data_IF_968286859381
#
_entry.id   IF_968286859381
#
_cell.length_a   1.000
_cell.length_b   1.000
_cell.length_c   1.000
_cell.angle_alpha   90.00
_cell.angle_beta   90.00
_cell.angle_gamma   90.00
#
_symmetry.space_group_name_H-M   'P 1'
#
loop_
_entity.id
_entity.type
_entity.pdbx_description
1 polymer ?
2 non-polymer ?
3 non-polymer ?
4 non-polymer ?
5 water ?
#
# COMPACT_ATOMS: atom_id res chain seq x y z
N UNK A 1 1.66 -11.55 -11.92
CA UNK A 1 1.52 -11.61 -10.45
C UNK A 1 2.86 -11.28 -9.84
N UNK A 2 2.84 -10.97 -8.55
CA UNK A 2 4.04 -10.83 -7.78
C UNK A 2 3.89 -11.68 -6.54
N UNK A 3 5.03 -12.00 -5.99
CA UNK A 3 5.13 -12.91 -4.86
C UNK A 3 6.15 -12.46 -3.83
N UNK A 4 5.88 -12.80 -2.56
CA UNK A 4 6.81 -12.62 -1.46
C UNK A 4 6.66 -13.75 -0.45
N UNK A 5 7.80 -14.34 -0.06
CA UNK A 5 7.85 -15.39 0.94
C UNK A 5 8.54 -14.88 2.22
N UNK A 6 7.89 -15.05 3.33
CA UNK A 6 8.48 -14.68 4.59
C UNK A 6 9.56 -15.66 5.07
N UNK A 7 9.41 -16.92 4.70
CA UNK A 7 10.39 -17.93 4.99
C UNK A 7 11.72 -17.64 4.34
N UNK A 8 12.74 -17.34 5.14
CA UNK A 8 14.04 -16.94 4.66
C UNK A 8 14.10 -15.48 4.22
N UNK A 9 13.04 -14.72 4.42
CA UNK A 9 13.04 -13.30 3.97
C UNK A 9 14.11 -12.50 4.69
N UNK A 10 14.67 -11.54 3.96
CA UNK A 10 15.63 -10.60 4.56
C UNK A 10 15.46 -9.24 3.88
N UNK A 11 16.22 -8.20 4.27
CA UNK A 11 16.02 -6.89 3.61
C UNK A 11 16.13 -6.92 2.10
N UNK A 12 17.01 -7.76 1.59
CA UNK A 12 17.20 -7.84 0.16
C UNK A 12 15.98 -8.47 -0.50
N UNK A 13 15.53 -9.64 -0.05
CA UNK A 13 14.40 -10.29 -0.71
C UNK A 13 13.11 -9.45 -0.66
N UNK A 14 12.96 -8.73 0.43
CA UNK A 14 11.82 -7.82 0.56
C UNK A 14 11.99 -6.68 -0.47
N UNK A 15 13.18 -6.07 -0.56
CA UNK A 15 13.50 -5.10 -1.62
C UNK A 15 13.13 -5.54 -3.02
N UNK A 16 13.48 -6.78 -3.36
CA UNK A 16 13.12 -7.37 -4.64
C UNK A 16 11.64 -7.48 -4.82
N UNK A 17 10.87 -7.83 -3.77
CA UNK A 17 9.43 -7.91 -3.88
C UNK A 17 8.84 -6.49 -4.09
N UNK A 18 9.33 -5.51 -3.37
CA UNK A 18 8.77 -4.16 -3.53
C UNK A 18 9.10 -3.60 -4.91
N UNK A 19 10.32 -3.88 -5.39
CA UNK A 19 10.64 -3.60 -6.81
C UNK A 19 9.71 -4.30 -7.82
N UNK A 20 9.47 -5.60 -7.65
CA UNK A 20 8.53 -6.34 -8.51
C UNK A 20 7.13 -5.73 -8.44
N UNK A 21 6.71 -5.38 -7.24
CA UNK A 21 5.36 -4.73 -7.07
C UNK A 21 5.27 -3.38 -7.87
N UNK A 22 6.24 -2.50 -7.68
CA UNK A 22 6.28 -1.27 -8.48
C UNK A 22 6.31 -1.57 -9.99
N UNK A 23 7.13 -2.51 -10.41
CA UNK A 23 7.27 -2.75 -11.86
C UNK A 23 6.03 -3.39 -12.46
N UNK A 24 5.18 -3.99 -11.65
CA UNK A 24 3.96 -4.57 -12.17
C UNK A 24 2.84 -3.55 -12.40
N UNK A 25 3.01 -2.32 -11.95
CA UNK A 25 1.97 -1.30 -12.07
C UNK A 25 2.22 -0.58 -13.38
N UNK A 26 1.24 -0.56 -14.25
CA UNK A 26 1.50 0.04 -15.55
C UNK A 26 1.41 1.56 -15.51
N UNK A 27 2.16 2.17 -16.44
CA UNK A 27 2.22 3.59 -16.60
C UNK A 27 2.67 3.84 -18.04
N UNK A 28 2.21 4.93 -18.62
CA UNK A 28 2.65 5.30 -19.96
C UNK A 28 3.51 6.53 -19.90
N UNK A 29 3.55 7.24 -18.77
CA UNK A 29 4.56 8.27 -18.62
C UNK A 29 5.11 8.43 -17.21
N UNK A 30 6.17 9.24 -17.13
CA UNK A 30 6.73 9.74 -15.87
C UNK A 30 6.59 11.24 -15.77
N UNK A 31 6.36 11.71 -14.56
CA UNK A 31 6.26 13.13 -14.27
C UNK A 31 7.42 13.38 -13.28
N UNK A 32 8.38 14.21 -13.66
CA UNK A 32 9.60 14.44 -12.90
C UNK A 32 10.31 13.13 -12.57
N UNK A 33 10.32 12.25 -13.56
CA UNK A 33 10.94 10.98 -13.48
C UNK A 33 10.29 9.96 -12.52
N UNK A 34 9.02 10.16 -12.19
CA UNK A 34 8.28 9.25 -11.28
C UNK A 34 7.15 8.66 -12.09
N UNK A 35 6.99 7.33 -12.10
CA UNK A 35 5.89 6.72 -12.77
C UNK A 35 4.55 7.34 -12.43
N UNK A 36 3.76 7.68 -13.46
CA UNK A 36 2.41 8.20 -13.26
C UNK A 36 1.41 7.08 -13.49
N UNK A 37 0.69 6.71 -12.45
CA UNK A 37 -0.28 5.65 -12.58
C UNK A 37 -1.38 6.06 -13.55
N UNK A 38 -2.00 5.06 -14.14
CA UNK A 38 -2.96 5.37 -15.18
C UNK A 38 -4.27 5.91 -14.61
N UNK A 39 -4.97 6.73 -15.40
CA UNK A 39 -6.28 7.21 -14.99
C UNK A 39 -7.26 6.08 -14.72
N UNK A 40 -7.25 5.08 -15.59
CA UNK A 40 -8.21 4.04 -15.55
C UNK A 40 -7.70 2.81 -16.28
N UNK A 41 -8.14 1.63 -15.87
CA UNK A 41 -7.90 0.42 -16.62
C UNK A 41 -9.18 -0.40 -16.49
N UNK A 42 -9.68 -0.96 -17.59
CA UNK A 42 -10.94 -1.73 -17.47
C UNK A 42 -10.70 -3.24 -17.62
N UNK A 43 -11.67 -3.97 -17.10
CA UNK A 43 -11.58 -5.41 -17.01
C UNK A 43 -10.62 -5.86 -15.93
N UNK A 44 -10.18 -7.08 -16.11
CA UNK A 44 -9.43 -7.80 -15.11
C UNK A 44 -8.02 -7.28 -15.05
N UNK A 45 -7.58 -6.55 -16.08
CA UNK A 45 -6.25 -5.97 -16.05
C UNK A 45 -6.09 -4.85 -15.05
N UNK A 46 -7.20 -4.40 -14.49
CA UNK A 46 -7.12 -3.46 -13.41
C UNK A 46 -6.49 -4.03 -12.12
N UNK A 47 -6.41 -5.34 -11.96
CA UNK A 47 -6.10 -5.90 -10.65
C UNK A 47 -4.84 -6.75 -10.73
N UNK A 48 -3.86 -6.43 -9.88
CA UNK A 48 -2.65 -7.20 -9.70
C UNK A 48 -2.87 -8.16 -8.55
N UNK A 49 -2.42 -9.41 -8.70
CA UNK A 49 -2.45 -10.40 -7.64
C UNK A 49 -1.07 -10.48 -7.00
N UNK A 50 -1.04 -10.34 -5.67
CA UNK A 50 0.16 -10.54 -4.87
C UNK A 50 0.01 -11.81 -4.07
N UNK A 51 0.91 -12.76 -4.29
CA UNK A 51 0.93 -14.02 -3.58
C UNK A 51 1.84 -13.88 -2.41
N UNK A 52 1.28 -13.93 -1.21
CA UNK A 52 2.08 -13.79 0.00
C UNK A 52 2.09 -15.09 0.79
N UNK A 53 3.27 -15.47 1.25
CA UNK A 53 3.44 -16.73 2.00
C UNK A 53 4.02 -16.47 3.37
N UNK A 54 3.34 -17.02 4.37
CA UNK A 54 3.84 -16.87 5.71
C UNK A 54 5.01 -17.80 5.92
N UNK A 55 5.59 -17.71 7.09
CA UNK A 55 6.80 -18.44 7.39
C UNK A 55 6.63 -19.96 7.23
N UNK A 56 5.45 -20.48 7.53
CA UNK A 56 5.16 -21.91 7.34
C UNK A 56 4.77 -22.23 5.95
N UNK A 57 4.73 -21.23 5.09
CA UNK A 57 4.42 -21.46 3.69
C UNK A 57 2.93 -21.48 3.37
N UNK A 58 2.06 -21.08 4.27
CA UNK A 58 0.63 -20.87 3.88
C UNK A 58 0.52 -19.55 3.16
N UNK A 59 -0.48 -19.44 2.32
CA UNK A 59 -0.56 -18.34 1.39
C UNK A 59 -1.94 -17.72 1.31
N UNK A 60 -1.94 -16.42 1.07
CA UNK A 60 -3.09 -15.65 0.65
C UNK A 60 -2.68 -14.94 -0.66
N UNK A 61 -3.66 -14.69 -1.50
CA UNK A 61 -3.48 -13.89 -2.68
C UNK A 61 -4.27 -12.62 -2.47
N UNK A 62 -3.60 -11.48 -2.67
CA UNK A 62 -4.18 -10.17 -2.41
C UNK A 62 -4.41 -9.46 -3.72
N UNK A 63 -5.58 -8.85 -3.90
CA UNK A 63 -5.88 -8.16 -5.16
C UNK A 63 -5.64 -6.68 -5.03
N UNK A 64 -4.83 -6.12 -5.91
CA UNK A 64 -4.47 -4.70 -5.82
C UNK A 64 -4.93 -3.94 -7.09
N UNK A 65 -5.68 -2.85 -6.92
CA UNK A 65 -6.03 -1.96 -8.00
C UNK A 65 -4.79 -1.21 -8.49
N UNK A 66 -4.40 -1.44 -9.76
CA UNK A 66 -3.13 -0.89 -10.30
C UNK A 66 -3.15 0.60 -10.57
N UNK A 67 -4.32 1.20 -10.53
CA UNK A 67 -4.39 2.63 -10.73
C UNK A 67 -4.14 3.43 -9.49
N UNK A 68 -4.38 2.84 -8.30
CA UNK A 68 -4.15 3.55 -7.02
C UNK A 68 -3.39 2.78 -5.92
N UNK A 69 -2.95 1.56 -6.21
CA UNK A 69 -2.30 0.63 -5.27
C UNK A 69 -3.20 0.29 -4.02
N UNK A 70 -4.52 0.34 -4.20
CA UNK A 70 -5.46 0.05 -3.12
C UNK A 70 -5.66 -1.44 -3.08
N UNK A 71 -5.63 -1.98 -1.86
CA UNK A 71 -5.98 -3.38 -1.65
C UNK A 71 -7.51 -3.50 -1.71
N UNK A 72 -8.01 -4.38 -2.56
CA UNK A 72 -9.46 -4.54 -2.77
C UNK A 72 -10.02 -5.71 -1.91
N UNK A 73 -9.24 -6.75 -1.80
CA UNK A 73 -9.63 -7.97 -1.13
C UNK A 73 -8.53 -8.98 -1.22
N UNK A 74 -8.81 -10.19 -0.78
CA UNK A 74 -7.83 -11.25 -0.80
C UNK A 74 -8.54 -12.60 -0.78
N UNK A 75 -7.80 -13.61 -1.14
CA UNK A 75 -8.27 -14.99 -1.17
C UNK A 75 -7.45 -15.77 -0.17
N UNK A 76 -8.15 -16.43 0.75
CA UNK A 76 -7.52 -17.27 1.77
C UNK A 76 -8.22 -18.60 1.66
N UNK A 77 -7.46 -19.68 1.52
CA UNK A 77 -8.07 -20.99 1.40
C UNK A 77 -9.03 -20.94 0.20
N UNK A 78 -10.27 -21.40 0.40
CA UNK A 78 -11.27 -21.40 -0.66
C UNK A 78 -12.25 -20.23 -0.57
N UNK A 79 -12.02 -19.32 0.37
CA UNK A 79 -12.90 -18.17 0.56
C UNK A 79 -12.28 -16.80 0.30
N UNK A 80 -12.99 -15.97 -0.45
CA UNK A 80 -12.55 -14.62 -0.77
C UNK A 80 -13.12 -13.61 0.20
N UNK A 81 -12.38 -12.54 0.40
CA UNK A 81 -12.80 -11.46 1.28
C UNK A 81 -12.62 -10.12 0.58
N UNK A 82 -13.63 -9.24 0.62
CA UNK A 82 -13.59 -7.95 -0.03
C UNK A 82 -14.04 -6.88 0.93
N UNK A 83 -13.42 -5.70 0.81
CA UNK A 83 -13.87 -4.57 1.57
C UNK A 83 -15.30 -4.24 1.22
N UNK A 84 -15.99 -3.62 2.18
CA UNK A 84 -17.40 -3.19 2.00
C UNK A 84 -17.46 -1.80 1.37
N UNK A 85 -17.28 -1.76 0.05
CA UNK A 85 -17.20 -0.48 -0.70
C UNK A 85 -17.35 -0.78 -2.20
N UNK A 86 -17.84 0.22 -2.96
CA UNK A 86 -18.21 -0.13 -4.37
C UNK A 86 -17.04 -0.58 -5.24
N UNK A 87 -15.88 0.05 -5.05
CA UNK A 87 -14.70 -0.38 -5.79
C UNK A 87 -14.33 -1.84 -5.54
N UNK A 88 -14.49 -2.35 -4.31
CA UNK A 88 -14.13 -3.74 -4.06
C UNK A 88 -15.20 -4.65 -4.62
N UNK A 89 -16.46 -4.23 -4.54
CA UNK A 89 -17.54 -5.01 -5.08
C UNK A 89 -17.31 -5.21 -6.60
N UNK A 90 -16.89 -4.15 -7.26
CA UNK A 90 -16.48 -4.23 -8.65
C UNK A 90 -15.32 -5.18 -8.84
N UNK A 91 -14.27 -5.07 -8.02
CA UNK A 91 -13.17 -6.03 -8.12
C UNK A 91 -13.65 -7.48 -8.03
N UNK A 92 -14.65 -7.74 -7.18
CA UNK A 92 -15.13 -9.10 -6.99
C UNK A 92 -15.81 -9.67 -8.22
N UNK A 93 -16.09 -8.86 -9.23
CA UNK A 93 -16.57 -9.42 -10.48
C UNK A 93 -15.44 -10.00 -11.30
N UNK A 94 -14.20 -9.62 -11.01
CA UNK A 94 -13.07 -10.04 -11.82
C UNK A 94 -12.09 -10.99 -11.19
N UNK A 95 -11.90 -10.90 -9.86
CA UNK A 95 -10.88 -11.71 -9.21
C UNK A 95 -11.49 -12.68 -8.22
N UNK A 96 -10.81 -13.80 -8.06
CA UNK A 96 -11.17 -14.84 -7.06
C UNK A 96 -12.56 -15.41 -7.25
N UNK A 97 -13.07 -15.42 -8.48
CA UNK A 97 -14.42 -15.98 -8.73
C UNK A 97 -14.55 -17.51 -8.51
N UNK A 98 -13.43 -18.20 -8.58
CA UNK A 98 -13.32 -19.59 -8.24
C UNK A 98 -13.45 -19.87 -6.75
N UNK A 99 -13.52 -18.85 -5.86
CA UNK A 99 -13.66 -19.11 -4.41
C UNK A 99 -14.97 -19.81 -4.14
N UNK A 100 -14.99 -20.72 -3.17
CA UNK A 100 -16.23 -21.41 -2.82
C UNK A 100 -17.23 -20.49 -2.10
N UNK A 101 -16.76 -19.49 -1.38
CA UNK A 101 -17.67 -18.48 -0.82
C UNK A 101 -16.97 -17.14 -0.79
N UNK A 102 -17.77 -16.09 -0.78
CA UNK A 102 -17.30 -14.76 -0.75
C UNK A 102 -17.84 -14.10 0.50
N UNK A 103 -16.94 -13.58 1.34
CA UNK A 103 -17.31 -12.80 2.47
C UNK A 103 -16.99 -11.34 2.18
N UNK A 104 -17.95 -10.47 2.44
CA UNK A 104 -17.69 -9.03 2.47
C UNK A 104 -17.35 -8.62 3.89
N UNK A 105 -16.16 -8.06 4.07
CA UNK A 105 -15.71 -7.59 5.36
C UNK A 105 -16.62 -6.51 5.83
N UNK A 106 -16.79 -6.36 7.15
CA UNK A 106 -17.80 -5.36 7.64
C UNK A 106 -17.21 -3.93 7.73
N UNK A 107 -16.29 -3.55 6.85
CA UNK A 107 -15.77 -2.22 6.83
C UNK A 107 -15.23 -2.00 5.41
N UNK A 108 -15.11 -0.71 5.07
CA UNK A 108 -14.32 -0.27 3.90
C UNK A 108 -12.80 -0.30 4.22
N UNK A 109 -11.97 -0.01 3.22
CA UNK A 109 -10.50 -0.25 3.31
C UNK A 109 -9.63 0.91 3.73
N UNK A 110 -10.21 2.05 4.05
CA UNK A 110 -9.40 3.22 4.35
C UNK A 110 -8.96 3.23 5.81
N UNK A 111 -7.86 3.92 6.02
CA UNK A 111 -7.21 3.88 7.28
C UNK A 111 -8.17 4.18 8.43
N UNK A 112 -8.99 5.20 8.25
CA UNK A 112 -9.82 5.66 9.38
C UNK A 112 -10.77 4.52 9.79
N UNK A 113 -11.44 3.94 8.81
CA UNK A 113 -12.39 2.87 9.08
C UNK A 113 -11.72 1.60 9.62
N UNK A 114 -10.54 1.26 9.08
CA UNK A 114 -9.77 0.10 9.61
C UNK A 114 -9.33 0.26 11.03
N UNK A 115 -8.89 1.47 11.40
CA UNK A 115 -8.45 1.78 12.75
C UNK A 115 -9.60 1.65 13.76
N UNK A 116 -10.77 2.11 13.35
CA UNK A 116 -11.98 1.98 14.14
C UNK A 116 -12.25 0.51 14.37
N UNK A 117 -12.24 -0.29 13.29
CA UNK A 117 -12.54 -1.71 13.39
C UNK A 117 -11.52 -2.38 14.27
N UNK A 118 -10.27 -1.97 14.16
CA UNK A 118 -9.23 -2.63 14.91
C UNK A 118 -9.16 -2.19 16.33
N UNK A 119 -9.75 -1.04 16.66
CA UNK A 119 -9.74 -0.51 18.03
C UNK A 119 -8.46 0.28 18.35
N UNK A 120 -7.67 0.62 17.34
CA UNK A 120 -6.45 1.34 17.63
C UNK A 120 -5.88 2.03 16.40
N UNK A 121 -5.18 3.17 16.61
CA UNK A 121 -4.61 3.84 15.46
C UNK A 121 -3.36 3.12 15.01
N UNK A 122 -2.91 3.41 13.81
CA UNK A 122 -1.77 2.65 13.38
C UNK A 122 -0.45 3.14 13.92
N UNK A 123 -0.48 4.28 14.62
CA UNK A 123 0.63 4.73 15.46
C UNK A 123 1.00 3.71 16.54
N UNK A 124 0.04 2.89 16.91
CA UNK A 124 0.23 1.94 17.97
C UNK A 124 0.38 0.54 17.50
N UNK A 125 0.42 0.31 16.19
CA UNK A 125 0.52 -1.04 15.64
C UNK A 125 1.92 -1.24 15.05
N UNK A 126 2.72 -2.11 15.65
CA UNK A 126 4.04 -2.42 15.06
C UNK A 126 3.97 -2.99 13.63
N UNK A 127 4.95 -2.63 12.81
CA UNK A 127 5.06 -3.14 11.47
C UNK A 127 6.47 -3.60 11.27
N UNK A 128 6.66 -4.36 10.19
CA UNK A 128 7.93 -5.04 9.92
C UNK A 128 7.62 -6.35 9.25
N UNK A 129 8.66 -7.13 8.97
CA UNK A 129 8.46 -8.47 8.36
C UNK A 129 7.79 -9.45 9.33
N UNK A 130 8.21 -9.47 10.62
CA UNK A 130 7.49 -10.35 11.52
C UNK A 130 6.03 -9.99 11.58
N UNK A 131 5.67 -8.70 11.57
CA UNK A 131 4.23 -8.34 11.67
C UNK A 131 3.50 -8.79 10.39
N UNK A 132 4.18 -8.73 9.25
CA UNK A 132 3.59 -9.17 8.00
C UNK A 132 3.31 -10.65 8.02
N UNK A 133 4.23 -11.42 8.53
CA UNK A 133 4.01 -12.85 8.73
C UNK A 133 2.77 -13.16 9.59
N UNK A 134 2.63 -12.43 10.73
CA UNK A 134 1.43 -12.49 11.60
C UNK A 134 0.16 -12.14 10.85
N UNK A 135 0.23 -11.06 10.08
CA UNK A 135 -0.93 -10.57 9.37
C UNK A 135 -1.46 -11.63 8.36
N UNK A 136 -0.54 -12.21 7.61
CA UNK A 136 -0.88 -13.20 6.62
C UNK A 136 -1.56 -14.31 7.40
N UNK A 137 -0.93 -14.73 8.50
CA UNK A 137 -1.50 -15.83 9.27
C UNK A 137 -2.91 -15.51 9.76
N UNK A 138 -3.11 -14.31 10.29
CA UNK A 138 -4.41 -13.87 10.72
C UNK A 138 -5.46 -13.98 9.63
N UNK A 139 -5.10 -13.55 8.42
CA UNK A 139 -6.09 -13.46 7.37
C UNK A 139 -6.49 -14.84 6.84
N UNK A 140 -5.73 -15.88 7.18
CA UNK A 140 -6.09 -17.25 6.78
C UNK A 140 -7.41 -17.69 7.39
N UNK A 141 -7.76 -17.21 8.59
CA UNK A 141 -9.05 -17.54 9.19
C UNK A 141 -9.81 -16.31 9.64
N UNK A 142 -11.05 -16.23 9.16
CA UNK A 142 -11.83 -15.07 9.35
C UNK A 142 -11.99 -14.71 10.82
N UNK A 143 -11.59 -13.50 11.15
CA UNK A 143 -11.96 -12.83 12.39
C UNK A 143 -11.90 -11.34 12.01
N UNK A 144 -13.04 -10.64 11.94
CA UNK A 144 -13.04 -9.32 11.33
C UNK A 144 -12.27 -8.27 12.12
N UNK A 145 -12.34 -8.36 13.44
CA UNK A 145 -11.56 -7.44 14.29
C UNK A 145 -10.09 -7.65 14.14
N UNK A 146 -9.63 -8.87 14.27
CA UNK A 146 -8.21 -9.17 14.05
C UNK A 146 -7.76 -8.88 12.61
N UNK A 147 -8.61 -9.21 11.62
CA UNK A 147 -8.29 -8.92 10.24
C UNK A 147 -8.06 -7.41 9.99
N UNK A 148 -8.76 -6.52 10.69
CA UNK A 148 -8.61 -5.05 10.42
C UNK A 148 -7.14 -4.63 10.75
N UNK A 149 -6.62 -5.17 11.85
CA UNK A 149 -5.28 -4.84 12.31
C UNK A 149 -4.25 -5.44 11.37
N UNK A 150 -4.49 -6.68 10.97
CA UNK A 150 -3.69 -7.35 9.97
C UNK A 150 -3.68 -6.56 8.60
N UNK A 151 -4.81 -6.03 8.15
CA UNK A 151 -4.86 -5.28 6.95
C UNK A 151 -4.09 -3.94 7.04
N UNK A 152 -4.09 -3.33 8.21
CA UNK A 152 -3.28 -2.12 8.43
C UNK A 152 -1.80 -2.42 8.27
N UNK A 153 -1.38 -3.60 8.72
CA UNK A 153 -0.01 -4.02 8.54
C UNK A 153 0.29 -4.34 7.08
N UNK A 154 -0.61 -5.08 6.46
CA UNK A 154 -0.45 -5.47 5.07
C UNK A 154 -0.36 -4.28 4.10
N UNK A 155 -1.28 -3.32 4.26
CA UNK A 155 -1.30 -2.12 3.40
C UNK A 155 0.03 -1.36 3.51
N UNK A 156 0.51 -1.21 4.76
CA UNK A 156 1.67 -0.39 4.98
C UNK A 156 2.96 -1.10 4.51
N UNK A 157 3.00 -2.41 4.66
CA UNK A 157 4.17 -3.16 4.28
C UNK A 157 4.26 -3.52 2.78
N UNK A 158 3.22 -3.24 2.01
CA UNK A 158 3.15 -3.62 0.60
C UNK A 158 2.92 -2.33 -0.19
N UNK A 159 1.67 -1.86 -0.25
CA UNK A 159 1.34 -0.63 -1.00
C UNK A 159 2.16 0.59 -0.62
N UNK A 160 2.26 0.89 0.68
CA UNK A 160 2.91 2.12 1.10
C UNK A 160 4.40 2.09 0.86
N UNK A 161 4.99 0.90 1.04
CA UNK A 161 6.39 0.69 0.74
C UNK A 161 6.64 0.81 -0.77
N UNK A 162 5.71 0.28 -1.59
CA UNK A 162 5.79 0.52 -3.06
C UNK A 162 5.76 2.02 -3.42
N UNK A 163 4.90 2.77 -2.75
CA UNK A 163 4.80 4.22 -2.99
C UNK A 163 5.99 5.09 -2.56
N UNK A 164 6.68 4.72 -1.47
CA UNK A 164 7.73 5.50 -0.89
C UNK A 164 8.93 4.68 -0.51
N UNK A 165 10.08 5.13 -0.97
CA UNK A 165 11.30 4.42 -0.71
C UNK A 165 11.60 4.51 0.77
N UNK A 166 11.28 5.64 1.41
CA UNK A 166 11.47 5.76 2.83
C UNK A 166 10.75 4.60 3.63
N UNK A 167 9.54 4.29 3.25
CA UNK A 167 8.72 3.34 3.98
C UNK A 167 9.28 1.93 3.70
N UNK A 168 9.69 1.65 2.45
CA UNK A 168 10.41 0.43 2.12
C UNK A 168 11.63 0.25 3.04
N UNK A 169 12.45 1.29 3.13
CA UNK A 169 13.61 1.30 4.09
C UNK A 169 13.25 1.08 5.58
N UNK A 170 12.14 1.69 6.00
CA UNK A 170 11.63 1.46 7.35
C UNK A 170 11.31 -0.01 7.59
N UNK A 171 10.71 -0.66 6.60
CA UNK A 171 10.32 -2.06 6.76
C UNK A 171 11.59 -2.93 6.75
N UNK A 172 12.54 -2.58 5.90
CA UNK A 172 13.80 -3.27 5.84
C UNK A 172 14.53 -3.19 7.15
N UNK A 173 14.42 -2.05 7.83
CA UNK A 173 15.02 -1.89 9.15
C UNK A 173 14.27 -2.74 10.19
N UNK A 174 13.05 -3.20 9.87
CA UNK A 174 12.22 -3.95 10.79
C UNK A 174 12.09 -5.37 10.28
N UNK A 175 13.15 -5.89 9.66
CA UNK A 175 13.12 -7.26 9.11
C UNK A 175 12.97 -8.36 10.13
N UNK A 176 13.61 -8.18 11.29
CA UNK A 176 13.66 -9.18 12.33
C UNK A 176 13.12 -8.68 13.65
N UNK A 177 12.62 -7.46 13.69
CA UNK A 177 12.03 -6.86 14.85
C UNK A 177 11.00 -5.83 14.47
N UNK A 178 9.74 -6.02 14.88
CA UNK A 178 8.70 -5.03 14.52
C UNK A 178 8.87 -3.73 15.30
N UNK A 179 8.39 -2.64 14.74
CA UNK A 179 8.31 -1.40 15.46
C UNK A 179 7.18 -0.53 14.90
N UNK A 180 6.54 0.22 15.75
CA UNK A 180 5.49 1.12 15.25
C UNK A 180 6.13 2.04 14.19
N UNK A 181 5.32 2.45 13.21
CA UNK A 181 5.84 3.32 12.14
C UNK A 181 6.31 4.67 12.70
N UNK A 182 7.31 5.28 12.07
CA UNK A 182 7.67 6.69 12.40
C UNK A 182 6.54 7.63 12.02
N UNK A 183 6.46 8.76 12.73
CA UNK A 183 5.50 9.80 12.34
C UNK A 183 5.74 10.24 10.86
N UNK A 184 6.99 10.28 10.44
CA UNK A 184 7.27 10.58 9.01
C UNK A 184 6.54 9.57 8.09
N UNK A 185 6.62 8.30 8.45
CA UNK A 185 5.91 7.26 7.70
C UNK A 185 4.40 7.55 7.63
N UNK A 186 3.81 7.84 8.80
CA UNK A 186 2.40 8.14 8.87
C UNK A 186 2.08 9.33 7.93
N UNK A 187 2.92 10.33 8.02
CA UNK A 187 2.75 11.57 7.24
C UNK A 187 2.78 11.31 5.72
N UNK A 188 3.74 10.52 5.27
CA UNK A 188 3.84 10.20 3.86
C UNK A 188 2.61 9.47 3.41
N UNK A 189 2.15 8.50 4.24
CA UNK A 189 0.94 7.73 3.89
C UNK A 189 -0.23 8.65 3.72
N UNK A 190 -0.41 9.53 4.68
CA UNK A 190 -1.52 10.47 4.65
C UNK A 190 -1.41 11.51 3.54
N UNK A 191 -0.21 11.75 3.01
CA UNK A 191 -0.01 12.80 1.97
C UNK A 191 0.16 12.33 0.55
N UNK A 192 -0.03 11.03 0.30
CA UNK A 192 0.31 10.48 -1.01
C UNK A 192 -0.45 11.12 -2.15
N UNK A 193 -1.76 11.17 -1.95
CA UNK A 193 -2.68 11.84 -2.82
C UNK A 193 -2.32 13.32 -3.04
N UNK A 194 -2.12 14.06 -1.96
CA UNK A 194 -1.72 15.47 -2.07
C UNK A 194 -0.43 15.72 -2.80
N UNK A 195 0.56 14.88 -2.53
CA UNK A 195 1.86 14.97 -3.18
C UNK A 195 1.81 14.62 -4.63
N UNK A 196 1.08 13.57 -4.92
CA UNK A 196 0.89 13.14 -6.27
C UNK A 196 0.27 14.27 -7.07
N UNK A 197 -0.76 14.88 -6.51
CA UNK A 197 -1.41 15.99 -7.15
C UNK A 197 -0.48 17.20 -7.38
N UNK A 198 0.20 17.64 -6.34
CA UNK A 198 1.05 18.78 -6.43
C UNK A 198 2.25 18.58 -7.34
N UNK A 199 2.80 17.37 -7.40
CA UNK A 199 3.85 17.08 -8.34
C UNK A 199 3.34 17.23 -9.79
N UNK A 200 2.12 16.78 -10.05
CA UNK A 200 1.53 16.94 -11.35
C UNK A 200 1.20 18.43 -11.65
N UNK A 201 0.69 19.18 -10.68
CA UNK A 201 0.39 20.62 -10.92
C UNK A 201 1.67 21.41 -11.10
N UNK A 202 2.77 20.92 -10.52
CA UNK A 202 4.04 21.56 -10.72
C UNK A 202 4.48 21.64 -12.20
N UNK A 203 4.05 20.69 -13.05
CA UNK A 203 4.42 20.72 -14.48
C UNK A 203 3.44 21.71 -15.11
N UNK A 204 4.00 22.76 -15.67
CA UNK A 204 3.19 23.96 -15.98
C UNK A 204 3.31 25.07 -14.95
N UNK A 205 3.95 24.82 -13.82
CA UNK A 205 4.17 25.84 -12.85
C UNK A 205 5.65 25.89 -12.44
N UNK A 206 6.53 25.64 -13.40
CA UNK A 206 7.99 25.74 -13.18
C UNK A 206 8.49 24.93 -12.00
N UNK A 207 7.86 23.79 -11.77
CA UNK A 207 8.32 22.90 -10.69
C UNK A 207 7.85 23.35 -9.31
N UNK A 208 6.98 24.37 -9.23
CA UNK A 208 6.46 24.86 -7.96
C UNK A 208 5.07 24.28 -7.69
N UNK A 209 4.82 23.83 -6.45
CA UNK A 209 3.50 23.28 -6.06
C UNK A 209 2.52 24.48 -6.01
N UNK A 210 1.28 24.31 -6.48
CA UNK A 210 0.20 25.31 -6.25
C UNK A 210 -0.10 25.48 -4.78
N UNK A 211 -0.11 24.36 -4.03
CA UNK A 211 -0.39 24.37 -2.59
C UNK A 211 0.67 23.51 -1.90
N UNK A 212 1.36 24.04 -0.89
CA UNK A 212 2.43 23.31 -0.21
C UNK A 212 1.88 22.09 0.49
N UNK A 213 2.71 21.09 0.71
CA UNK A 213 2.30 19.90 1.43
C UNK A 213 3.10 19.90 2.71
N UNK A 214 2.42 19.66 3.85
CA UNK A 214 3.09 19.64 5.20
C UNK A 214 3.37 18.19 5.56
N UNK A 215 4.64 17.88 5.77
CA UNK A 215 5.11 16.56 6.19
C UNK A 215 5.83 16.61 7.55
N UNK A 216 5.91 15.46 8.21
CA UNK A 216 6.81 15.30 9.35
C UNK A 216 8.08 14.59 8.83
N UNK A 217 9.24 15.16 9.08
CA UNK A 217 10.54 14.59 8.67
C UNK A 217 11.05 13.53 9.64
N UNK A 218 12.14 12.86 9.24
CA UNK A 218 12.77 11.77 10.02
C UNK A 218 12.97 12.12 11.51
N UNK A 219 13.41 13.34 11.76
CA UNK A 219 13.63 13.80 13.13
C UNK A 219 12.36 14.20 13.91
N UNK A 220 11.16 14.11 13.33
CA UNK A 220 9.94 14.55 14.03
C UNK A 220 9.46 15.99 13.82
N UNK A 221 10.16 16.76 13.01
CA UNK A 221 9.70 18.16 12.69
C UNK A 221 8.76 18.29 11.49
N UNK A 222 7.73 19.14 11.60
CA UNK A 222 6.81 19.48 10.51
C UNK A 222 7.57 20.35 9.53
N UNK A 223 7.56 19.98 8.26
CA UNK A 223 8.24 20.75 7.20
C UNK A 223 7.28 20.89 6.04
N UNK A 224 7.50 21.92 5.27
CA UNK A 224 6.58 22.29 4.25
C UNK A 224 7.24 21.99 2.93
N UNK A 225 6.62 21.20 2.05
CA UNK A 225 7.24 20.86 0.75
C UNK A 225 6.58 21.81 -0.27
N UNK A 226 7.40 22.56 -1.02
CA UNK A 226 6.87 23.60 -1.93
C UNK A 226 7.18 23.40 -3.39
N UNK A 227 8.12 22.55 -3.69
CA UNK A 227 8.55 22.39 -5.05
C UNK A 227 9.24 21.08 -5.26
N UNK A 228 9.47 20.75 -6.52
CA UNK A 228 10.04 19.45 -6.93
C UNK A 228 11.51 19.18 -6.61
N UNK A 229 12.22 20.16 -6.06
CA UNK A 229 13.64 19.99 -5.68
C UNK A 229 13.71 19.30 -4.34
N UNK A 230 12.62 19.21 -3.60
CA UNK A 230 12.68 18.53 -2.32
C UNK A 230 13.00 17.02 -2.48
N UNK A 231 13.70 16.48 -1.49
CA UNK A 231 14.10 15.07 -1.51
C UNK A 231 12.89 14.09 -1.53
N UNK A 232 11.78 14.54 -1.01
CA UNK A 232 10.57 13.72 -1.01
C UNK A 232 10.22 13.43 -2.46
N UNK A 233 10.37 14.44 -3.31
CA UNK A 233 10.11 14.30 -4.71
C UNK A 233 11.24 13.63 -5.51
N UNK A 234 12.49 14.01 -5.25
CA UNK A 234 13.62 13.53 -6.08
C UNK A 234 14.11 12.16 -5.67
N UNK A 235 13.92 11.75 -4.42
CA UNK A 235 14.42 10.43 -4.00
C UNK A 235 13.31 9.45 -3.52
N UNK A 236 12.34 9.95 -2.77
CA UNK A 236 11.42 9.13 -1.99
C UNK A 236 10.22 8.57 -2.76
N UNK A 237 9.26 9.41 -3.11
CA UNK A 237 8.07 8.97 -3.80
C UNK A 237 8.41 8.19 -5.10
N UNK A 238 7.76 7.03 -5.30
CA UNK A 238 8.02 6.12 -6.43
C UNK A 238 6.87 5.92 -7.40
N UNK A 239 5.71 6.49 -7.06
CA UNK A 239 4.49 6.25 -7.84
C UNK A 239 3.56 7.44 -7.60
N UNK A 240 2.94 7.95 -8.66
CA UNK A 240 1.98 9.03 -8.53
C UNK A 240 0.60 8.58 -8.87
N UNK A 241 -0.31 8.84 -7.95
CA UNK A 241 -1.72 8.76 -8.25
C UNK A 241 -2.08 9.85 -9.27
N UNK A 242 -2.69 9.44 -10.37
CA UNK A 242 -3.13 10.34 -11.46
C UNK A 242 -4.13 11.36 -10.93
N UNK A 243 -3.96 12.66 -11.22
CA UNK A 243 -4.96 13.66 -10.71
C UNK A 243 -6.39 13.38 -11.18
N UNK A 244 -6.54 12.64 -12.27
CA UNK A 244 -7.88 12.21 -12.65
C UNK A 244 -8.61 11.43 -11.54
N UNK A 245 -7.87 10.81 -10.63
CA UNK A 245 -8.48 10.15 -9.48
C UNK A 245 -8.42 11.00 -8.15
N UNK A 246 -8.24 12.32 -8.27
CA UNK A 246 -8.17 13.24 -7.12
C UNK A 246 -9.19 14.38 -7.35
X LIG B 1 11.99 24.88 -2.95
X LIG B 1 12.10 26.25 -2.28
X LIG B 1 13.44 26.42 -1.57
X LIG B 1 13.69 25.20 -0.67
X LIG B 1 13.70 23.96 -1.59
X LIG B 1 14.15 22.62 -1.03
X LIG B 1 10.69 27.63 -3.84
X LIG B 1 10.78 28.63 -4.97
X LIG B 1 11.90 27.22 -3.36
X LIG B 1 13.53 27.65 -0.84
X LIG B 1 14.90 25.38 0.08
X LIG B 1 12.37 23.82 -2.08
X LIG B 1 13.36 22.15 0.05
X LIG B 1 9.58 27.24 -3.43
X LIG C 1 -6.92 1.75 1.06
X LIG C 1 -6.80 0.44 0.54
X LIG C 1 -7.92 -0.17 0.08
X LIG C 1 -9.13 0.43 0.06
X LIG C 1 -9.27 1.74 0.55
X LIG C 1 -8.13 2.39 1.05
X LIG C 1 -5.68 -0.14 0.51
X LIG C 1 -10.10 -0.20 -0.37
X LIG C 1 -5.70 2.37 1.59
X LIG C 1 -4.81 3.06 0.56
X LIG C 1 -5.25 4.48 0.71
X LIG C 1 -5.58 4.59 2.18
X LIG C 1 -3.45 2.97 0.94
X LIG C 1 -4.19 5.36 0.34
X LIG C 1 -6.04 3.31 2.60
X LIG C 1 -6.64 5.67 2.45
X LIG C 1 -6.90 5.67 3.84
X LIG D 1 12.61 -13.02 8.72
X LIG D 1 12.79 -14.03 7.72
X LIG D 1 11.19 -12.48 9.05
X LIG D 1 10.79 -12.54 10.46
X LIG D 1 10.18 -13.26 8.26
X LIG D 1 10.27 -14.63 8.52
#
# INVERSE_FOLDING_TARGET
DVSFRLSGADPSSYGMFIKDLRNALPHTEKVYNIPLLLPSVSGAGRYLLMHLFNYDGNTITVAVDVTNVYIMGYLALTTSYFFNEPAADLASQYVFRSARRKITLPYSGNYERLQIAAGKPREKIPIGLPALDTAISTLLHYDSTAAAGALLVLIQTTAEAARFKYIEQQIQERAYRDEVPSSATISLENSWSGLSKQIQLAQGNNGVFRTPTVLVDSKGNRVQITNVTSNVVTSNIQLLLNTKNI
NAG C1 C2 C3 C4 C5 C6 C7 C8 N2 O3 O4 O5 O6 O7
URI N1 C2 N3 C4 C5 C6 O2 O4 C1' C2' C3' C4' O2' O3' O4' C5' O5'
GOL C1 O1 C2 O2 C3 O3
#
